data_IF_989477051434
#
_entry.id   IF_989477051434
#
_cell.length_a   1.000
_cell.length_b   1.000
_cell.length_c   1.000
_cell.angle_alpha   90.00
_cell.angle_beta   90.00
_cell.angle_gamma   90.00
#
_symmetry.space_group_name_H-M   'P 1'
#
loop_
_entity.id
_entity.type
_entity.pdbx_description
1 polymer ?
#
# COMPACT_ATOMS: atom_id res chain seq x y z
N UNK A 1 -9.40 6.01 22.42
CA UNK A 1 -10.32 5.84 21.55
C UNK A 1 -9.28 5.18 20.37
N UNK A 2 -10.10 3.67 20.02
CA UNK A 2 -9.70 2.32 19.33
C UNK A 2 -10.55 2.70 18.01
N UNK A 3 -10.04 2.74 16.58
CA UNK A 3 -10.64 2.99 15.44
C UNK A 3 -10.21 1.68 14.90
N UNK A 4 -11.19 1.21 13.93
CA UNK A 4 -10.84 0.05 13.30
C UNK A 4 -10.79 0.46 11.91
N UNK A 5 -9.47 0.41 11.05
CA UNK A 5 -8.86 1.30 9.79
C UNK A 5 -9.01 -0.05 8.74
N UNK A 6 -9.80 0.44 7.63
CA UNK A 6 -9.09 -0.41 6.38
C UNK A 6 -8.62 0.62 5.12
N UNK A 7 -7.98 0.38 4.73
CA UNK A 7 -7.16 0.83 3.19
C UNK A 7 -7.14 0.01 2.34
N UNK A 8 -7.87 0.37 1.39
CA UNK A 8 -7.96 0.25 -0.34
C UNK A 8 -6.95 0.46 -0.85
N UNK A 9 -6.25 -0.17 -1.74
CA UNK A 9 -5.37 0.03 -2.77
C UNK A 9 -5.68 -0.45 -3.99
N UNK A 10 -5.91 0.53 -5.46
CA UNK A 10 -5.95 -0.25 -6.70
C UNK A 10 -5.71 0.68 -7.44
N UNK A 11 -5.86 0.70 -8.70
CA UNK A 11 -7.19 -0.24 -9.10
C UNK A 11 -6.12 -2.02 -9.49
N UNK A 12 -6.92 -2.59 -8.93
CA UNK A 12 -6.06 -3.98 -8.34
C UNK A 12 -6.39 -4.72 -10.33
N UNK A 13 -7.59 -5.00 -10.76
CA UNK A 13 -7.97 -5.78 -12.17
C UNK A 13 -6.92 -5.11 -12.89
N UNK A 14 -7.50 -3.83 -13.38
CA UNK A 14 -7.07 -2.68 -14.35
C UNK A 14 -5.55 -2.87 -14.41
N UNK A 15 -4.82 -2.94 -13.58
CA UNK A 15 -3.37 -2.66 -13.28
C UNK A 15 -2.66 -3.81 -14.07
N UNK A 16 -3.11 -5.16 -13.08
CA UNK A 16 -3.02 -6.52 -13.27
C UNK A 16 -2.94 -6.95 -15.01
N UNK A 17 -4.24 -6.77 -15.22
CA UNK A 17 -4.53 -6.83 -16.87
C UNK A 17 -3.93 -6.14 -17.62
N UNK A 18 -3.67 -4.91 -17.59
CA UNK A 18 -2.90 -4.65 -18.73
C UNK A 18 -1.57 -4.90 -19.02
N UNK A 19 -0.84 -6.04 -18.35
CA UNK A 19 -0.16 -6.57 -18.74
C UNK A 19 -0.06 -7.63 -20.03
N UNK A 20 0.50 -7.88 -20.87
CA UNK A 20 0.33 -9.00 -22.13
C UNK A 20 0.93 -10.35 -21.43
N UNK A 21 2.47 -10.17 -21.19
CA UNK A 21 2.55 -11.73 -20.66
C UNK A 21 2.99 -11.76 -19.10
N UNK A 22 3.10 -13.28 -18.88
CA UNK A 22 3.35 -13.32 -17.47
C UNK A 22 3.60 -12.68 -16.49
N UNK A 23 5.27 -12.48 -17.24
CA UNK A 23 5.96 -11.25 -16.65
C UNK A 23 5.48 -10.24 -16.25
N UNK A 24 4.79 -9.21 -16.99
CA UNK A 24 4.01 -8.04 -16.89
C UNK A 24 3.20 -8.22 -15.68
N UNK A 25 2.08 -9.23 -15.83
CA UNK A 25 1.22 -9.80 -14.65
C UNK A 25 1.60 -9.31 -13.60
N UNK A 26 2.95 -10.44 -13.29
CA UNK A 26 3.60 -10.55 -12.31
C UNK A 26 4.18 -9.29 -11.31
N UNK A 27 4.60 -8.72 -12.64
CA UNK A 27 4.98 -7.14 -12.14
C UNK A 27 4.35 -5.91 -12.02
N UNK A 28 2.56 -6.47 -12.38
CA UNK A 28 1.73 -5.51 -11.97
C UNK A 28 1.24 -6.24 -10.25
N UNK A 29 1.04 -7.78 -10.25
CA UNK A 29 1.12 -8.37 -8.74
C UNK A 29 2.13 -7.62 -8.12
N UNK A 30 3.13 -7.53 -8.23
CA UNK A 30 4.50 -7.45 -7.53
C UNK A 30 4.43 -5.63 -6.61
N UNK A 31 3.77 -5.05 -7.91
CA UNK A 31 3.50 -3.46 -7.46
C UNK A 31 2.67 -2.94 -6.77
N UNK A 32 1.53 -3.29 -6.65
CA UNK A 32 0.72 -3.86 -5.88
C UNK A 32 0.82 -3.91 -4.57
N UNK A 33 1.30 -4.99 -4.16
CA UNK A 33 2.26 -5.83 -2.95
C UNK A 33 2.97 -4.89 -2.22
N UNK A 34 4.00 -4.62 -3.20
CA UNK A 34 4.74 -3.57 -2.71
C UNK A 34 4.45 -2.01 -2.57
N UNK A 35 3.42 -1.12 -3.03
CA UNK A 35 2.93 -0.17 -2.45
C UNK A 35 2.23 -0.45 -0.92
N UNK A 36 1.43 -1.28 -1.41
CA UNK A 36 0.67 -2.66 0.15
C UNK A 36 1.72 -2.30 1.26
N UNK A 37 2.74 -2.84 1.08
CA UNK A 37 4.13 -2.95 2.06
C UNK A 37 3.98 -1.65 2.37
N UNK A 38 4.33 -0.93 1.72
CA UNK A 38 4.56 0.60 2.10
C UNK A 38 3.56 1.15 3.28
N UNK A 39 1.79 1.63 2.72
CA UNK A 39 1.03 1.44 3.95
C UNK A 39 1.39 0.69 5.26
N UNK A 40 1.59 -0.97 4.87
CA UNK A 40 0.97 -1.21 6.44
C UNK A 40 2.39 -0.64 7.07
N UNK A 41 4.08 -1.02 6.75
CA UNK A 41 5.04 -0.37 7.12
C UNK A 41 5.13 1.02 7.71
N UNK A 42 4.14 1.81 7.23
CA UNK A 42 3.94 3.17 7.98
C UNK A 42 3.11 3.60 8.84
N UNK A 43 2.05 2.49 8.84
CA UNK A 43 1.21 2.19 9.95
C UNK A 43 1.17 1.60 11.21
N UNK A 44 2.81 0.50 11.17
CA UNK A 44 3.57 -0.01 12.07
C UNK A 44 4.37 0.82 12.84
N UNK A 45 5.44 1.66 11.97
CA UNK A 45 6.05 3.09 11.99
C UNK A 45 5.31 4.07 13.07
N UNK A 46 4.38 3.81 12.88
CA UNK A 46 3.24 4.97 13.50
C UNK A 46 3.27 4.42 15.02
N UNK A 47 2.56 3.16 14.80
CA UNK A 47 2.16 2.93 15.60
C UNK A 47 2.16 0.97 15.86
N UNK A 48 2.85 1.01 16.79
CA UNK A 48 3.77 -0.69 16.65
C UNK A 48 2.56 -1.63 17.23
N UNK A 49 2.25 -2.79 16.36
CA UNK A 49 1.05 -3.82 17.11
C UNK A 49 -0.55 -3.18 16.78
N UNK A 50 -0.22 -2.34 15.76
CA UNK A 50 -1.82 -2.20 15.05
C UNK A 50 -2.30 -2.83 14.17
N UNK A 51 -1.77 -3.56 13.43
CA UNK A 51 -1.95 -4.03 12.14
C UNK A 51 -2.51 -5.26 12.41
N UNK A 52 -3.54 -5.41 11.63
CA UNK A 52 -4.86 -6.57 12.19
C UNK A 52 -4.39 -7.46 10.19
N UNK A 53 -4.30 -7.13 9.48
CA UNK A 53 -4.00 -7.68 8.07
C UNK A 53 -3.59 -6.30 7.15
N UNK A 54 -1.55 -6.85 6.55
CA UNK A 54 -1.24 -7.87 6.90
C UNK A 54 -1.10 -8.29 8.44
N UNK A 55 -0.53 -9.65 8.41
CA UNK A 55 -0.12 -9.88 10.23
C UNK A 55 1.15 -10.43 9.88
N UNK A 56 2.33 -9.74 9.68
CA UNK A 56 3.99 -10.23 9.87
C UNK A 56 3.97 -10.38 10.85
N UNK A 57 5.21 -11.61 11.06
CA UNK A 57 5.71 -12.02 12.68
C UNK A 57 6.70 -10.98 12.80
N UNK A 58 7.47 -10.35 12.30
CA UNK A 58 8.65 -9.39 12.38
C UNK A 58 8.39 -8.36 10.99
N UNK A 59 7.39 -7.28 11.62
CA UNK A 59 6.81 -6.15 11.01
C UNK A 59 8.44 -5.24 10.17
N UNK A 60 9.32 -5.53 11.08
CA UNK A 60 10.43 -4.89 10.80
C UNK A 60 11.48 -4.79 10.08
N UNK A 61 11.28 -6.53 9.57
CA UNK A 61 12.03 -7.32 8.93
C UNK A 61 11.27 -7.27 7.48
N UNK A 62 9.92 -7.81 7.38
CA UNK A 62 9.54 -8.48 6.51
C UNK A 62 8.51 -7.28 5.87
N UNK A 63 8.20 -6.12 6.28
CA UNK A 63 7.49 -4.80 5.92
C UNK A 63 8.67 -3.89 5.20
N UNK A 64 9.94 -4.15 4.96
CA UNK A 64 11.08 -3.12 4.64
C UNK A 64 10.78 -3.33 3.16
N UNK A 65 10.97 -2.30 2.41
CA UNK A 65 10.52 -1.87 1.18
C UNK A 65 11.62 -3.29 0.36
N UNK A 66 11.38 -3.64 -0.52
CA UNK A 66 12.05 -4.81 -1.68
C UNK A 66 12.82 -3.64 -2.75
N UNK A 67 13.65 -4.37 -2.88
CA UNK A 67 14.62 -4.31 -4.43
C UNK A 67 14.65 -4.96 -5.51
N UNK A 68 14.39 -5.00 -6.29
CA UNK A 68 13.95 -5.84 -7.51
C UNK A 68 15.05 -6.31 -8.20
N UNK A 69 16.00 -5.46 -7.96
CA UNK A 69 17.39 -5.48 -8.18
C UNK A 69 18.94 -6.34 -7.61
N UNK A 70 18.11 -6.67 -6.28
CA UNK A 70 18.89 -7.08 -5.61
C UNK A 70 18.99 -8.74 -5.45
N UNK A 71 20.41 -8.95 -5.63
CA UNK A 71 20.70 -10.79 -5.41
C UNK A 71 20.56 -10.95 -4.33
N UNK A 72 20.22 -10.45 -3.25
CA UNK A 72 20.25 -10.84 -2.26
C UNK A 72 19.01 -11.24 -1.20
N UNK A 73 17.49 -10.75 -2.19
CA UNK A 73 16.37 -10.76 -1.87
C UNK A 73 15.57 -11.45 -2.36
N UNK A 74 15.02 -12.45 -1.96
CA UNK A 74 13.67 -12.73 -2.40
C UNK A 74 12.47 -12.34 -2.46
N UNK A 75 11.83 -12.17 -3.95
CA UNK A 75 11.30 -11.09 -3.85
C UNK A 75 9.75 -11.67 -4.16
N UNK A 76 8.37 -10.88 -3.65
CA UNK A 76 7.59 -11.78 -3.05
C UNK A 76 6.43 -10.65 -3.37
N UNK A 77 5.23 -10.87 -4.25
CA UNK A 77 4.01 -10.46 -4.46
C UNK A 77 3.14 -10.85 -3.50
N UNK A 78 3.38 -10.97 -1.95
CA UNK A 78 2.48 -11.63 -1.01
C UNK A 78 1.88 -10.41 0.02
N UNK A 79 1.83 -9.07 -0.09
CA UNK A 79 1.23 -8.49 0.77
C UNK A 79 0.04 -8.19 -0.49
N UNK A 80 -1.55 -8.02 -0.10
CA UNK A 80 -2.71 -7.97 -0.47
C UNK A 80 -2.72 -6.45 -0.52
N UNK A 81 -4.12 -6.06 -1.32
CA UNK A 81 -4.36 -5.21 -1.88
C UNK A 81 -5.31 -3.98 -0.66
N UNK A 82 -5.14 -4.40 0.55
CA UNK A 82 -5.97 -4.02 1.98
C UNK A 82 -5.57 -4.82 2.77
N UNK A 83 -5.31 -3.49 3.46
CA UNK A 83 -4.85 -2.94 5.03
C UNK A 83 -5.87 -2.27 5.87
N UNK A 84 -5.48 -3.74 6.98
CA UNK A 84 -6.64 -3.41 8.25
C UNK A 84 -5.92 -3.14 9.15
N UNK A 85 -6.19 -2.34 10.20
CA UNK A 85 -5.31 -1.92 11.52
C UNK A 85 -6.26 -1.70 12.42
N UNK A 86 -6.49 -1.53 13.90
CA UNK A 86 -6.66 -0.88 14.79
C UNK A 86 -6.02 -0.25 15.47
N UNK A 87 -6.08 1.16 15.43
CA UNK A 87 -5.66 1.99 15.64
C UNK A 87 -6.13 3.05 16.83
N UNK A 88 -5.23 3.32 17.91
CA UNK A 88 -5.20 3.91 19.22
C UNK A 88 -5.12 6.02 19.08
N UNK A 89 -6.04 6.32 18.94
CA UNK A 89 -5.93 8.37 19.16
C UNK A 89 -6.46 8.44 20.07
N UNK A 90 -5.91 9.70 20.55
CA UNK A 90 -6.91 11.11 21.59
C UNK A 90 -7.73 11.26 20.68
N UNK A 91 -7.39 12.09 19.72
CA UNK A 91 -8.74 12.39 18.67
C UNK A 91 -9.05 12.02 17.54
N UNK A 92 -10.19 12.06 16.87
CA UNK A 92 -10.11 11.76 16.15
C UNK A 92 -9.95 12.16 14.86
N UNK A 93 -9.46 13.31 14.54
CA UNK A 93 -8.62 13.96 13.77
C UNK A 93 -7.65 13.12 12.96
N UNK A 94 -6.49 12.47 14.16
CA UNK A 94 -5.78 11.87 14.32
C UNK A 94 -5.55 11.14 13.32
N UNK A 95 -6.89 9.67 13.31
CA UNK A 95 -7.06 8.72 12.29
C UNK A 95 -7.51 9.32 10.70
N UNK A 96 -7.69 10.25 10.32
CA UNK A 96 -7.88 10.94 9.18
C UNK A 96 -5.77 10.81 8.92
N UNK A 97 -5.34 11.95 9.83
CA UNK A 97 -3.69 12.61 9.95
C UNK A 97 -3.03 11.21 9.56
N UNK A 98 -3.31 10.03 10.56
CA UNK A 98 -2.56 8.83 9.97
C UNK A 98 -2.99 7.86 9.12
N UNK A 99 -4.32 7.83 8.17
CA UNK A 99 -4.40 7.47 6.91
C UNK A 99 -3.85 7.90 6.12
N UNK A 100 -3.73 9.60 6.14
CA UNK A 100 -3.48 10.41 4.67
C UNK A 100 -1.99 10.11 5.13
N UNK A 101 -0.97 9.65 5.99
CA UNK A 101 0.04 9.55 5.83
C UNK A 101 0.92 7.83 5.15
N UNK A 102 -0.09 7.12 5.91
CA UNK A 102 0.26 5.79 5.04
C UNK A 102 -0.23 5.67 3.79
N UNK A 103 -1.08 6.81 3.22
CA UNK A 103 -1.89 6.83 1.61
C UNK A 103 -0.33 7.25 1.05
N UNK A 104 0.09 8.60 1.66
CA UNK A 104 1.53 9.21 0.92
C UNK A 104 2.51 8.34 0.86
N UNK A 105 2.59 7.39 1.54
CA UNK A 105 3.58 6.51 1.45
C UNK A 105 3.64 5.18 0.55
N UNK A 106 2.52 5.17 0.03
CA UNK A 106 2.15 4.07 -1.11
C UNK A 106 2.95 5.65 -2.15
N UNK A 107 2.33 5.77 -2.64
CA UNK A 107 2.67 7.50 -3.46
C UNK A 107 4.05 7.35 -3.85
N UNK A 108 4.83 7.54 -2.53
CA UNK A 108 6.06 8.13 -2.57
C UNK A 108 6.93 6.86 -2.73
N UNK A 109 6.15 5.08 -2.84
CA UNK A 109 7.03 4.62 -2.95
C UNK A 109 6.98 3.75 -4.15
N UNK A 110 5.39 4.36 -4.92
CA UNK A 110 5.41 4.27 -6.17
C UNK A 110 6.41 5.06 -7.22
N UNK A 111 6.39 6.61 -6.74
CA UNK A 111 7.13 7.21 -7.40
C UNK A 111 8.61 7.05 -7.37
N UNK A 112 9.39 6.52 -6.33
CA UNK A 112 10.74 6.16 -5.99
C UNK A 112 10.94 5.03 -6.99
N UNK A 113 10.00 4.26 -7.39
CA UNK A 113 9.69 2.76 -8.23
C UNK A 113 10.34 3.21 -9.76
N UNK A 114 9.15 4.35 -9.83
CA UNK A 114 9.14 4.60 -11.51
C UNK A 114 10.32 5.76 -11.84
N UNK A 115 11.11 6.76 -10.80
CA UNK A 115 12.10 7.85 -10.54
C UNK A 115 13.05 6.24 -10.56
N UNK A 116 13.54 5.31 -9.93
CA UNK A 116 14.68 4.48 -10.44
C UNK A 116 14.67 3.64 -11.78
N UNK A 117 13.18 3.19 -12.36
CA UNK A 117 13.33 3.05 -13.43
C UNK A 117 13.75 3.76 -14.75
N UNK A 118 13.03 5.35 -14.45
CA UNK A 118 13.61 5.87 -15.58
C UNK A 118 14.98 6.07 -15.59
N UNK A 119 15.75 6.73 -14.51
CA UNK A 119 16.97 6.53 -14.10
C UNK A 119 18.11 6.13 -14.57
N UNK A 120 17.71 4.50 -14.45
CA UNK A 120 18.73 3.10 -14.69
C UNK A 120 18.21 2.18 -15.54
N UNK A 121 17.04 2.44 -16.11
CA UNK A 121 16.91 1.05 -17.15
C UNK A 121 15.99 1.63 -18.34
N UNK A 122 15.94 2.95 -18.49
CA UNK A 122 15.08 3.65 -19.53
C UNK A 122 16.24 4.38 -20.50
N UNK A 123 17.56 4.29 -19.66
CA UNK A 123 18.42 4.77 -20.88
C UNK A 123 18.42 4.09 -22.38
N UNK A 124 18.86 4.62 -22.91
CA UNK A 124 18.29 4.66 -24.78
C UNK A 124 17.06 4.72 -25.20
N UNK A 125 16.20 4.91 -24.28
CA UNK A 125 14.69 4.67 -24.89
C UNK A 125 14.45 5.94 -25.23
N UNK A 126 13.35 6.10 -26.20
CA UNK A 126 13.21 7.13 -26.59
C UNK A 126 11.30 7.21 -25.97
N UNK A 127 11.20 8.18 -24.92
CA UNK A 127 9.98 8.26 -24.18
C UNK A 127 9.47 9.35 -24.15
N UNK A 128 8.15 9.59 -24.46
CA UNK A 128 7.31 11.06 -24.05
C UNK A 128 7.29 10.94 -22.52
N UNK A 129 8.21 12.26 -21.99
CA UNK A 129 8.45 12.34 -20.48
C UNK A 129 7.32 13.32 -20.14
N UNK A 130 7.29 14.32 -21.26
CA UNK A 130 5.92 15.32 -20.74
C UNK A 130 4.49 14.11 -20.60
N UNK A 131 3.90 13.72 -21.38
CA UNK A 131 2.58 12.78 -21.30
C UNK A 131 3.08 11.77 -19.90
N UNK A 132 4.34 11.24 -19.56
CA UNK A 132 4.52 10.16 -18.32
C UNK A 132 4.22 11.05 -17.12
N UNK A 133 4.93 12.36 -16.97
CA UNK A 133 4.56 13.33 -16.23
C UNK A 133 2.78 13.66 -16.11
N UNK A 134 2.41 13.58 -17.35
CA UNK A 134 0.60 14.27 -16.83
C UNK A 134 -0.28 12.77 -16.25
N UNK A 135 0.22 11.85 -16.41
CA UNK A 135 -0.20 10.50 -16.36
C UNK A 135 0.20 9.38 -14.90
N UNK A 136 1.41 9.75 -14.71
CA UNK A 136 2.02 9.13 -13.15
C UNK A 136 1.18 8.89 -11.84
N UNK A 137 0.49 9.98 -11.38
CA UNK A 137 -0.18 10.34 -10.09
C UNK A 137 -1.66 9.58 -10.61
N UNK A 138 -1.91 8.93 -11.54
CA UNK A 138 -3.03 8.52 -12.08
C UNK A 138 -2.99 7.02 -11.79
N UNK A 139 -2.12 6.33 -11.42
CA UNK A 139 -1.47 5.03 -11.63
C UNK A 139 -2.40 4.56 -10.50
N UNK A 140 -2.10 5.24 -9.11
CA UNK A 140 -2.62 4.63 -8.05
C UNK A 140 -3.92 5.37 -7.22
N UNK A 141 -4.81 4.80 -6.79
CA UNK A 141 -5.82 5.14 -6.34
C UNK A 141 -5.95 4.24 -4.72
N UNK A 142 -6.30 5.21 -3.62
CA UNK A 142 -6.29 4.73 -2.35
C UNK A 142 -7.26 5.03 -1.77
N UNK A 143 -8.27 4.26 -1.11
CA UNK A 143 -9.78 4.44 -0.23
C UNK A 143 -9.65 3.92 0.64
N UNK A 144 -10.05 4.69 1.87
CA UNK A 144 -9.76 4.05 3.30
C UNK A 144 -11.20 5.00 4.22
N UNK A 145 -11.65 3.95 4.81
CA UNK A 145 -12.81 4.18 5.90
C UNK A 145 -12.85 3.43 7.30
N UNK A 146 -12.62 3.59 8.06
CA UNK A 146 -12.70 3.85 9.54
C UNK A 146 -13.96 4.18 10.64
N UNK A 147 -14.10 3.54 11.56
CA UNK A 147 -15.31 2.77 12.56
C UNK A 147 -14.52 2.87 13.90
N UNK A 148 -15.43 3.58 14.59
CA UNK A 148 -14.99 3.30 16.18
C UNK A 148 -14.74 1.79 16.71
N UNK A 149 -14.08 1.18 16.91
CA UNK A 149 -13.81 0.17 17.93
C UNK A 149 -14.20 0.26 19.54
N UNK A 150 -15.50 0.11 19.86
CA UNK A 150 -15.68 -0.58 21.01
C UNK A 150 -15.38 -1.30 21.49
N UNK A 151 -14.95 -1.80 23.18
CA UNK A 151 -14.48 -2.89 23.75
C UNK A 151 -15.59 -4.34 23.38
N UNK A 152 -14.91 -5.74 22.88
CA UNK A 152 -15.84 -6.67 22.62
C UNK A 152 -17.06 -6.27 21.35
N UNK A 153 -16.98 -5.39 20.32
CA UNK A 153 -17.61 -5.52 19.60
C UNK A 153 -16.66 -5.78 18.00
N UNK A 154 -15.72 -6.34 17.97
CA UNK A 154 -14.59 -6.35 16.98
C UNK A 154 -15.79 -6.86 15.62
N UNK A 155 -16.43 -7.92 15.67
CA UNK A 155 -17.41 -8.12 14.67
C UNK A 155 -18.36 -7.49 14.18
N UNK A 156 -19.24 -6.72 14.56
CA UNK A 156 -19.97 -5.77 14.31
C UNK A 156 -19.18 -4.17 13.90
N UNK A 157 -17.80 -4.19 14.34
CA UNK A 157 -17.26 -3.04 13.41
C UNK A 157 -16.74 -3.24 12.33
N UNK A 158 -15.97 -4.71 12.18
CA UNK A 158 -15.38 -5.45 11.00
C UNK A 158 -16.76 -5.23 9.85
N UNK A 159 -17.78 -6.07 9.99
CA UNK A 159 -19.00 -6.13 8.93
C UNK A 159 -19.43 -4.07 8.86
N UNK A 160 -19.43 -3.63 9.62
CA UNK A 160 -19.56 -1.72 9.08
C UNK A 160 -18.53 -1.55 8.52
N UNK A 161 -17.41 -1.49 8.80
CA UNK A 161 -16.56 -1.13 7.99
C UNK A 161 -16.36 -2.00 6.68
N UNK A 162 -16.63 -3.31 6.41
CA UNK A 162 -16.27 -3.56 5.00
C UNK A 162 -17.71 -2.57 4.25
N UNK A 163 -18.65 -2.29 4.24
CA UNK A 163 -19.36 -1.62 4.06
C UNK A 163 -19.40 -0.53 3.34
N UNK A 164 -18.38 -0.12 3.93
CA UNK A 164 -17.66 1.14 3.54
C UNK A 164 -16.80 1.69 2.86
N UNK A 165 -15.99 0.36 1.69
CA UNK A 165 -14.88 0.51 1.42
C UNK A 165 -15.28 -0.72 0.37
#
# INVERSE_FOLDING_TARGET
MKYLVAISIGPVQSLIEAGRRSQDLWCGSWLLSEVSRAVAYNLHQIQNGCLIFPSPNKPDEELKPQDPDSDSQIIEANIANVIRAAIQVDDISQVRDIVEKAKLAAEARLMLILDTVRNKKLDGFTIDWARFEQQKDGILDTYAAWVKLEADQYGKASERLGTLL
#
